data_IF_311297955798
#
_entry.id   IF_311297955798
#
_cell.length_a   1.000
_cell.length_b   1.000
_cell.length_c   1.000
_cell.angle_alpha   90.00
_cell.angle_beta   90.00
_cell.angle_gamma   90.00
#
_symmetry.space_group_name_H-M   'P 1'
#
loop_
_entity.id
_entity.type
_entity.pdbx_description
1 polymer ?
#
# COMPACT_ATOMS: atom_id res chain seq x y z
N UNK A 1 48.79 16.13 7.60
CA UNK A 1 47.98 15.16 7.53
C UNK A 1 46.79 16.23 7.47
N UNK A 2 45.72 16.15 6.15
CA UNK A 2 44.97 16.48 5.92
C UNK A 2 43.66 15.69 5.60
N UNK A 3 42.47 15.94 6.65
CA UNK A 3 41.60 15.29 6.87
C UNK A 3 40.92 15.45 5.95
N UNK A 4 40.39 14.46 4.82
CA UNK A 4 39.33 14.53 3.94
C UNK A 4 37.90 14.62 4.30
N UNK A 5 37.57 15.93 4.64
CA UNK A 5 35.93 15.90 4.68
C UNK A 5 34.71 15.53 3.53
N UNK A 6 35.24 13.94 3.33
CA UNK A 6 33.75 13.42 2.09
C UNK A 6 32.56 14.08 2.11
N UNK A 7 32.09 15.15 1.36
CA UNK A 7 30.80 15.69 1.27
C UNK A 7 30.08 14.42 0.90
N UNK A 8 29.18 14.00 1.33
CA UNK A 8 28.16 13.18 0.34
C UNK A 8 27.44 13.71 -0.33
N UNK A 9 27.38 13.37 -1.40
CA UNK A 9 26.54 14.14 -1.97
C UNK A 9 24.87 13.60 -1.95
N UNK A 10 23.99 14.66 -2.09
CA UNK A 10 22.81 14.29 -1.91
C UNK A 10 22.33 13.27 -2.95
N UNK A 11 21.36 12.03 -2.62
CA UNK A 11 20.88 11.32 -3.19
C UNK A 11 20.14 12.44 -4.60
N UNK A 12 20.21 11.30 -5.93
CA UNK A 12 19.05 12.09 -6.86
C UNK A 12 17.58 12.49 -6.71
N UNK A 13 16.96 13.14 -6.83
CA UNK A 13 15.64 13.40 -7.10
C UNK A 13 15.01 11.81 -7.43
N UNK A 14 13.59 11.91 -6.68
CA UNK A 14 12.94 10.77 -6.71
C UNK A 14 12.51 10.43 -8.06
N UNK A 15 12.18 9.22 -8.87
CA UNK A 15 12.02 8.91 -10.65
C UNK A 15 10.46 9.44 -10.44
N UNK A 16 10.01 10.16 -10.95
CA UNK A 16 8.56 9.89 -11.59
C UNK A 16 8.06 9.43 -12.93
N UNK A 17 7.57 8.19 -13.02
CA UNK A 17 7.01 7.67 -13.83
C UNK A 17 5.83 8.51 -14.18
N UNK A 18 6.14 8.58 -15.56
CA UNK A 18 5.41 9.66 -16.46
C UNK A 18 3.10 9.25 -16.31
N UNK A 19 2.47 10.51 -16.35
CA UNK A 19 1.61 10.84 -16.26
C UNK A 19 0.77 9.39 -17.08
N UNK A 20 -0.07 8.66 -16.37
CA UNK A 20 -0.46 7.58 -16.95
C UNK A 20 -1.59 8.38 -18.00
N UNK A 21 -2.05 7.72 -19.22
CA UNK A 21 -2.67 8.60 -19.97
C UNK A 21 -4.43 8.52 -19.73
N UNK A 22 -5.65 9.06 -19.53
CA UNK A 22 -6.58 9.05 -19.46
C UNK A 22 -7.34 7.65 -20.24
N UNK A 23 -7.50 6.95 -19.16
CA UNK A 23 -8.60 5.98 -20.23
C UNK A 23 -9.76 6.04 -20.59
N UNK A 24 -9.98 5.65 -22.21
CA UNK A 24 -10.65 6.18 -23.02
C UNK A 24 -13.07 5.67 -22.71
N UNK A 25 -13.07 6.47 -22.85
CA UNK A 25 -14.59 6.63 -21.90
C UNK A 25 -15.99 5.78 -22.50
N UNK A 26 -15.34 4.54 -21.64
CA UNK A 26 -16.88 3.48 -21.36
C UNK A 26 -16.84 3.31 -19.98
N UNK A 27 -17.01 4.59 -19.04
CA UNK A 27 -17.73 4.66 -18.09
C UNK A 27 -18.75 6.32 -17.89
N UNK A 28 -18.53 7.15 -18.64
CA UNK A 28 -19.56 7.81 -18.75
C UNK A 28 -20.97 7.73 -18.32
N UNK A 29 -21.40 6.86 -18.23
CA UNK A 29 -22.97 6.67 -18.29
C UNK A 29 -22.96 5.56 -16.61
N UNK A 30 -21.98 5.90 -16.05
CA UNK A 30 -21.96 5.61 -14.00
C UNK A 30 -21.97 6.93 -13.34
N UNK A 31 -21.81 7.97 -13.71
CA UNK A 31 -21.33 9.17 -13.20
C UNK A 31 -22.49 9.68 -12.14
N UNK A 32 -24.04 9.36 -12.43
CA UNK A 32 -24.82 10.10 -11.83
C UNK A 32 -25.09 10.44 -10.52
N UNK A 33 -24.36 8.96 -9.49
CA UNK A 33 -24.78 9.63 -7.95
C UNK A 33 -23.40 10.05 -7.09
N UNK A 34 -22.77 10.82 -7.36
CA UNK A 34 -21.31 11.19 -6.49
C UNK A 34 -21.36 12.67 -6.48
N UNK A 35 -21.89 13.68 -7.25
CA UNK A 35 -21.41 14.37 -7.77
C UNK A 35 -21.55 16.08 -6.79
N UNK A 36 -21.37 15.47 -5.63
CA UNK A 36 -21.69 17.18 -4.61
C UNK A 36 -20.86 16.86 -3.61
N UNK A 37 -19.79 16.38 -3.31
CA UNK A 37 -18.17 15.85 -2.98
C UNK A 37 -17.45 17.34 -3.82
N UNK A 38 -16.91 18.55 -3.02
CA UNK A 38 -15.19 18.80 -3.90
C UNK A 38 -14.85 17.91 -4.35
N UNK A 39 -13.80 17.90 -5.68
CA UNK A 39 -12.99 17.24 -6.38
C UNK A 39 -11.49 17.08 -5.36
N UNK A 40 -11.23 16.10 -4.82
CA UNK A 40 -9.81 16.20 -3.35
C UNK A 40 -8.87 15.55 -4.07
N UNK A 41 -7.61 15.95 -3.77
CA UNK A 41 -6.65 14.71 -4.34
C UNK A 41 -5.94 13.72 -2.75
N UNK A 42 -5.97 12.69 -3.06
CA UNK A 42 -5.62 11.37 -2.55
C UNK A 42 -4.75 10.52 -2.72
N UNK A 43 -3.72 10.84 -1.85
CA UNK A 43 -2.14 10.29 -2.22
C UNK A 43 -2.38 8.98 -1.40
N UNK A 44 -1.83 7.54 -1.89
CA UNK A 44 -1.68 6.36 -1.06
C UNK A 44 -0.27 5.89 -0.91
N UNK A 45 0.41 6.05 0.10
CA UNK A 45 1.57 5.61 0.45
C UNK A 45 1.82 3.92 1.03
N UNK A 46 2.88 3.78 0.14
CA UNK A 46 2.70 1.91 0.11
C UNK A 46 3.97 1.61 0.39
N UNK A 47 4.45 0.69 0.65
CA UNK A 47 6.30 0.01 0.95
C UNK A 47 6.60 -0.51 -0.03
N UNK A 48 5.43 -1.60 -1.24
CA UNK A 48 5.95 -2.28 -2.36
C UNK A 48 4.99 -2.17 -3.04
N UNK A 49 5.27 -2.36 -4.91
CA UNK A 49 4.03 -2.38 -5.43
C UNK A 49 3.59 -4.22 -5.20
N UNK A 50 2.30 -3.84 -5.12
CA UNK A 50 1.06 -5.07 -4.63
C UNK A 50 0.24 -4.34 -3.49
N UNK A 51 0.97 -3.82 -2.64
CA UNK A 51 0.42 -3.34 -1.34
C UNK A 51 -1.15 -2.37 -1.79
N UNK A 52 -0.64 -1.91 -2.47
CA UNK A 52 -1.90 -0.93 -3.20
C UNK A 52 -2.79 -1.62 -3.02
N UNK A 53 -2.91 -2.74 -3.76
CA UNK A 53 -4.12 -3.61 -4.28
C UNK A 53 -4.66 -4.34 -3.31
N UNK A 54 -3.69 -4.83 -2.30
CA UNK A 54 -4.07 -5.62 -0.93
C UNK A 54 -4.73 -4.78 0.30
N UNK A 55 -4.22 -3.60 0.37
CA UNK A 55 -4.86 -2.49 1.62
C UNK A 55 -5.78 -1.92 1.26
N UNK A 56 -5.79 -1.33 0.08
CA UNK A 56 -6.27 0.01 0.14
C UNK A 56 -7.32 -0.03 -1.76
N UNK A 57 -7.04 -0.91 -2.31
CA UNK A 57 -7.27 -0.89 -4.27
C UNK A 57 -8.53 -0.93 -4.41
N UNK A 58 -9.62 -1.09 -3.77
CA UNK A 58 -10.99 -1.24 -4.09
C UNK A 58 -11.55 0.57 -3.59
N UNK A 59 -10.52 1.05 -2.28
CA UNK A 59 -10.67 2.52 -2.16
C UNK A 59 -10.24 3.54 -3.33
N UNK A 60 -9.17 2.99 -3.76
CA UNK A 60 -8.23 3.86 -4.86
C UNK A 60 -9.26 4.13 -6.16
N UNK A 61 -9.76 2.67 -6.49
CA UNK A 61 -10.95 2.45 -7.66
C UNK A 61 -11.87 3.30 -7.23
N UNK A 62 -12.64 2.97 -6.23
CA UNK A 62 -13.99 4.05 -5.61
C UNK A 62 -13.65 5.69 -5.77
N UNK A 63 -12.78 6.31 -4.92
CA UNK A 63 -12.13 7.23 -4.81
C UNK A 63 -12.23 7.88 -6.39
N UNK A 64 -11.24 7.14 -7.85
CA UNK A 64 -10.96 7.25 -8.91
C UNK A 64 -12.40 7.69 -9.80
N UNK A 65 -13.08 6.71 -9.40
CA UNK A 65 -14.81 6.31 -9.95
C UNK A 65 -15.36 7.51 -9.63
N UNK A 66 -15.26 8.07 -8.16
CA UNK A 66 -16.01 9.41 -7.89
C UNK A 66 -15.60 10.65 -8.22
N UNK A 67 -14.17 10.67 -9.35
CA UNK A 67 -14.07 11.87 -9.93
C UNK A 67 -12.76 12.55 -9.08
N UNK A 68 -12.58 12.00 -7.89
CA UNK A 68 -11.02 12.40 -7.53
C UNK A 68 -9.85 11.80 -7.67
N UNK A 69 -8.41 13.16 -7.50
CA UNK A 69 -7.39 12.44 -7.92
C UNK A 69 -6.69 11.74 -7.34
N UNK A 70 -6.56 10.44 -7.91
CA UNK A 70 -5.82 9.59 -6.75
C UNK A 70 -3.94 9.51 -7.60
N UNK A 71 -3.24 9.36 -6.53
CA UNK A 71 -1.96 9.09 -6.62
C UNK A 71 -1.27 7.83 -5.81
N UNK A 72 -0.69 7.01 -6.37
CA UNK A 72 -0.13 5.95 -5.84
C UNK A 72 1.88 6.65 -5.35
N UNK A 73 2.04 6.45 -3.83
CA UNK A 73 3.33 6.43 -3.72
C UNK A 73 4.10 4.89 -3.37
N UNK A 74 5.32 4.54 -3.48
CA UNK A 74 6.07 3.75 -3.26
C UNK A 74 7.09 3.90 -2.61
N UNK A 75 7.45 3.56 -1.29
CA UNK A 75 8.81 3.44 -1.12
C UNK A 75 9.75 2.70 -1.70
N UNK A 76 9.62 1.45 -1.96
CA UNK A 76 10.41 0.42 -2.50
C UNK A 76 10.28 -0.22 -3.45
N UNK A 77 10.59 -0.94 -4.25
CA UNK A 77 9.97 -1.45 -5.69
C UNK A 77 9.76 -2.92 -5.78
N UNK A 78 10.71 -3.45 -4.23
CA UNK A 78 10.33 -4.98 -3.88
C UNK A 78 11.39 -5.80 -4.76
N UNK A 79 12.49 -6.93 -3.66
CA UNK A 79 13.22 -7.22 -4.04
C UNK A 79 13.59 -8.99 -3.86
N UNK A 80 13.79 -8.55 -2.14
CA UNK A 80 14.00 -9.34 -1.28
C UNK A 80 13.00 -10.10 -1.33
N UNK A 81 11.89 -10.63 -2.03
CA UNK A 81 10.36 -11.57 -0.85
C UNK A 81 11.22 -12.95 -1.71
N UNK A 82 10.43 -13.83 -1.10
CA UNK A 82 10.62 -15.38 -0.92
C UNK A 82 10.14 -15.65 -3.11
N UNK A 83 10.77 -16.34 -3.47
CA UNK A 83 11.70 -16.63 -4.83
C UNK A 83 12.35 -15.79 -5.98
N UNK A 84 12.07 -16.45 -6.87
CA UNK A 84 12.98 -15.26 -7.79
C UNK A 84 12.99 -13.93 -8.01
N UNK A 85 13.94 -12.75 -7.85
CA UNK A 85 13.71 -11.65 -8.13
C UNK A 85 13.19 -11.11 -8.90
N UNK A 86 12.47 -10.54 -9.20
CA UNK A 86 11.76 -9.92 -10.64
C UNK A 86 12.47 -8.77 -10.71
N UNK A 87 12.73 -8.09 -12.19
CA UNK A 87 13.81 -7.20 -12.20
C UNK A 87 13.08 -5.86 -11.43
N UNK A 88 13.68 -4.41 -10.80
CA UNK A 88 12.88 -3.54 -10.65
C UNK A 88 12.05 -2.93 -11.66
N UNK A 89 12.29 -2.96 -12.66
CA UNK A 89 11.68 -2.35 -13.74
C UNK A 89 10.45 -3.10 -14.14
N UNK A 90 10.36 -4.73 -14.04
CA UNK A 90 8.99 -5.36 -14.48
C UNK A 90 8.18 -4.73 -13.19
N UNK A 91 8.75 -4.90 -12.03
CA UNK A 91 7.76 -4.50 -10.98
C UNK A 91 6.82 -2.98 -11.08
N UNK A 92 7.94 -1.89 -11.64
CA UNK A 92 7.10 -0.88 -11.85
C UNK A 92 5.82 -0.71 -12.67
N UNK A 93 6.48 -1.15 -13.96
CA UNK A 93 5.59 -1.94 -14.99
C UNK A 93 4.17 -2.73 -14.62
N UNK A 94 4.39 -3.52 -13.75
CA UNK A 94 3.18 -4.01 -12.87
C UNK A 94 2.68 -2.91 -12.14
N UNK A 95 2.96 -2.44 -11.49
CA UNK A 95 2.45 -1.65 -10.48
C UNK A 95 1.52 -0.35 -11.42
N UNK A 96 2.14 -0.09 -12.70
CA UNK A 96 1.64 1.13 -13.24
C UNK A 96 0.00 0.30 -13.79
N UNK A 97 0.42 -1.17 -14.33
CA UNK A 97 -0.63 -1.39 -14.76
C UNK A 97 -1.75 -1.70 -13.93
N UNK A 98 -1.59 -2.28 -12.84
CA UNK A 98 -2.65 -2.09 -11.73
C UNK A 98 -3.03 -0.78 -10.97
N UNK A 99 -1.91 0.17 -11.38
CA UNK A 99 -2.43 1.84 -11.02
C UNK A 99 -3.88 1.83 -12.53
N UNK A 100 -3.23 1.69 -13.79
CA UNK A 100 -4.78 1.89 -14.12
C UNK A 100 -5.41 1.45 -14.46
N UNK A 101 -5.69 0.01 -13.87
CA UNK A 101 -7.14 -0.41 -13.55
C UNK A 101 -7.42 0.22 -12.61
N UNK A 102 -7.30 0.64 -11.83
CA UNK A 102 -7.66 1.18 -10.03
C UNK A 102 -8.19 2.85 -11.03
N UNK A 103 -7.76 2.78 -12.10
CA UNK A 103 -8.07 4.97 -12.57
C UNK A 103 -6.99 5.91 -11.14
N UNK A 104 -6.19 5.19 -11.32
CA UNK A 104 -4.74 6.08 -10.57
C UNK A 104 -4.57 7.25 -11.67
N UNK A 105 -4.25 8.59 -10.88
CA UNK A 105 -3.76 9.51 -12.00
C UNK A 105 -2.40 9.40 -12.42
N UNK A 106 -1.74 9.23 -11.23
CA UNK A 106 0.10 8.90 -11.38
C UNK A 106 0.71 7.89 -9.87
N UNK A 107 2.15 7.22 -10.44
CA UNK A 107 3.02 6.46 -9.26
C UNK A 107 3.88 7.92 -9.52
N UNK A 108 4.56 7.30 -7.99
CA UNK A 108 5.75 7.64 -7.79
C UNK A 108 6.63 6.78 -6.75
N UNK A 109 7.72 6.70 -7.08
CA UNK A 109 8.61 6.02 -6.33
C UNK A 109 9.50 6.62 -5.60
N UNK A 110 9.96 6.50 -4.48
CA UNK A 110 10.75 7.23 -3.81
C UNK A 110 12.24 7.01 -3.70
N UNK A 111 12.61 5.82 -4.30
CA UNK A 111 13.89 5.22 -4.25
C UNK A 111 14.51 4.85 -3.41
N UNK A 112 14.01 3.49 -2.59
CA UNK A 112 14.90 3.06 -1.31
C UNK A 112 14.60 1.84 -1.72
N UNK A 113 15.49 1.05 -1.47
CA UNK A 113 15.64 -0.54 -1.74
C UNK A 113 14.42 -1.36 -0.78
N UNK A 114 14.53 -2.14 -0.88
CA UNK A 114 13.03 -3.32 0.20
C UNK A 114 14.09 -3.95 0.82
N UNK A 115 13.73 -4.11 2.21
CA UNK A 115 14.47 -4.19 4.05
C UNK A 115 14.46 -5.86 3.74
N UNK A 116 13.30 -6.57 2.99
CA UNK A 116 12.86 -7.46 3.48
C UNK A 116 12.46 -8.10 4.36
N UNK A 117 12.19 -9.84 4.61
CA UNK A 117 11.57 -10.10 5.50
C UNK A 117 12.12 -11.18 6.74
N UNK A 118 11.90 -11.20 7.91
CA UNK A 118 12.37 -11.98 8.88
C UNK A 118 13.24 -11.34 9.82
N UNK A 119 14.18 -11.90 10.66
CA UNK A 119 15.40 -11.40 11.45
C UNK A 119 16.59 -10.67 10.96
N UNK A 120 16.66 -11.34 9.50
CA UNK A 120 17.72 -10.93 8.94
C UNK A 120 17.58 -9.75 8.69
N UNK A 121 18.64 -8.62 8.62
CA UNK A 121 18.78 -7.30 8.37
C UNK A 121 19.78 -7.28 6.75
N UNK A 122 19.25 -7.49 5.77
CA UNK A 122 20.37 -7.49 4.73
C UNK A 122 21.14 -5.87 4.78
N UNK A 123 22.78 -6.24 4.09
CA UNK A 123 23.12 -5.08 4.13
C UNK A 123 22.75 -4.21 3.01
N UNK A 124 22.82 -2.74 2.62
CA UNK A 124 22.53 -1.47 2.12
C UNK A 124 22.85 -2.14 0.44
N UNK A 125 22.10 -2.23 -0.61
CA UNK A 125 22.64 -2.56 -1.81
C UNK A 125 23.60 -1.05 -2.23
N UNK A 126 24.03 -1.62 -3.69
CA UNK A 126 24.99 -0.31 -4.17
C UNK A 126 24.09 1.01 -4.77
N UNK A 127 24.38 2.05 -4.07
CA UNK A 127 23.60 3.26 -4.28
C UNK A 127 22.29 3.43 -3.76
N UNK A 128 21.64 2.75 -2.77
CA UNK A 128 20.68 3.11 -2.09
C UNK A 128 20.41 2.86 -1.19
N UNK A 129 19.95 2.90 0.15
CA UNK A 129 19.48 2.83 1.61
C UNK A 129 18.17 1.71 1.03
N UNK A 130 18.10 0.92 2.05
CA UNK A 130 16.88 -0.08 2.88
C UNK A 130 16.01 0.98 3.66
N UNK A 131 14.54 1.13 3.00
CA UNK A 131 13.50 1.94 3.36
C UNK A 131 13.56 2.20 5.13
N UNK A 132 13.81 0.58 5.58
CA UNK A 132 13.71 0.58 7.08
C UNK A 132 15.06 1.41 7.67
N UNK A 133 16.32 1.66 6.76
CA UNK A 133 17.65 2.06 7.38
C UNK A 133 17.35 3.66 7.21
N UNK A 134 16.54 4.17 6.38
CA UNK A 134 16.27 5.22 5.77
C UNK A 134 16.47 6.40 7.01
N UNK A 135 17.03 7.50 6.85
CA UNK A 135 17.01 8.53 7.54
C UNK A 135 15.29 8.76 7.76
N UNK A 136 14.72 9.14 8.60
CA UNK A 136 12.93 9.24 9.11
C UNK A 136 12.60 10.81 8.26
N UNK A 137 13.69 11.99 8.75
CA UNK A 137 13.28 13.50 7.85
C UNK A 137 13.49 13.31 6.85
N UNK A 138 14.50 12.50 6.39
CA UNK A 138 14.83 12.63 5.16
C UNK A 138 13.77 11.68 3.62
N UNK A 139 13.42 10.81 4.70
CA UNK A 139 12.52 10.39 3.68
C UNK A 139 10.86 10.65 4.23
N UNK A 140 11.07 11.06 4.98
CA UNK A 140 9.37 12.19 5.38
C UNK A 140 9.29 13.38 4.22
N UNK A 141 11.03 14.21 4.42
CA UNK A 141 10.23 15.25 3.74
C UNK A 141 10.40 14.81 1.78
N UNK A 142 10.74 13.78 1.31
CA UNK A 142 10.43 13.37 0.07
C UNK A 142 9.47 13.18 -0.08
N UNK A 143 8.58 12.47 0.96
CA UNK A 143 6.92 12.33 0.62
C UNK A 143 6.21 13.41 1.20
N UNK A 144 6.51 14.37 1.91
CA UNK A 144 5.91 15.65 2.05
C UNK A 144 6.24 16.58 1.00
N UNK A 145 7.61 16.49 0.11
CA UNK A 145 7.59 17.19 -1.43
C UNK A 145 6.36 16.76 -2.60
N UNK A 146 5.76 15.19 -2.06
CA UNK A 146 4.81 14.68 -2.96
C UNK A 146 3.44 15.07 -2.72
N UNK A 147 3.54 15.35 -1.39
CA UNK A 147 2.17 15.87 -0.80
C UNK A 147 1.86 17.36 -1.56
N UNK A 148 3.01 17.91 -1.48
CA UNK A 148 2.75 19.64 -1.83
C UNK A 148 2.71 20.10 -2.99
N UNK A 149 3.34 19.09 -4.24
CA UNK A 149 3.33 19.15 -5.81
C UNK A 149 2.18 18.36 -5.98
N UNK A 150 1.26 17.49 -4.84
CA UNK A 150 0.16 17.18 -5.99
C UNK A 150 -1.26 17.80 -5.01
N UNK A 151 -0.84 18.60 -4.38
CA UNK A 151 -1.66 19.40 -3.57
C UNK A 151 -2.88 18.35 -2.70
N UNK A 152 -1.99 16.95 -2.11
CA UNK A 152 -3.08 16.20 -1.33
C UNK A 152 -3.61 16.62 -0.29
N UNK A 153 -4.74 16.49 0.14
CA UNK A 153 -5.87 16.45 1.11
C UNK A 153 -5.65 15.70 2.30
N UNK A 154 -5.47 14.60 1.34
CA UNK A 154 -5.75 13.20 1.94
C UNK A 154 -4.50 12.37 1.69
N UNK A 155 -3.39 11.98 2.94
CA UNK A 155 -2.65 10.70 2.87
C UNK A 155 -2.98 9.44 2.97
N UNK A 156 -3.27 8.59 2.45
CA UNK A 156 -3.66 7.02 3.39
C UNK A 156 -2.36 6.58 3.36
N UNK A 157 -2.44 6.25 4.83
CA UNK A 157 -0.91 5.32 5.31
C UNK A 157 -1.07 3.91 5.81
N UNK A 158 -0.14 3.48 7.02
CA UNK A 158 -0.44 2.10 7.77
C UNK A 158 -0.75 2.45 8.95
N UNK A 159 -1.37 1.40 9.85
CA UNK A 159 -1.58 1.44 11.15
C UNK A 159 0.18 1.15 11.38
N UNK A 160 0.00 1.84 12.84
CA UNK A 160 1.62 1.61 13.38
C UNK A 160 2.40 0.33 13.68
N UNK A 161 1.22 -0.77 13.51
CA UNK A 161 2.00 -2.23 12.91
C UNK A 161 2.34 -2.70 11.66
N UNK A 162 2.18 -1.84 10.45
CA UNK A 162 2.15 -1.81 9.40
C UNK A 162 1.52 -2.56 9.13
N UNK A 163 0.07 -3.21 9.51
CA UNK A 163 -0.63 -4.54 9.21
C UNK A 163 -0.17 -5.58 9.76
N UNK A 164 1.00 -5.95 8.83
CA UNK A 164 1.49 -7.21 8.96
C UNK A 164 3.02 -7.24 10.13
N UNK A 165 3.60 -6.35 10.47
CA UNK A 165 4.57 -6.19 11.09
C UNK A 165 6.16 -6.42 10.53
N UNK A 166 5.61 -5.90 8.62
CA UNK A 166 6.96 -5.80 8.32
C UNK A 166 7.37 -4.68 8.29
N UNK A 167 8.52 -4.80 8.56
CA UNK A 167 9.66 -3.40 8.64
C UNK A 167 9.24 -2.39 7.98
N UNK A 168 9.28 -2.61 6.73
CA UNK A 168 9.24 -1.43 5.77
C UNK A 168 7.57 -0.92 5.39
N UNK A 169 6.70 -1.88 5.96
CA UNK A 169 5.15 -1.10 6.66
C UNK A 169 5.01 -0.61 7.78
N UNK A 170 5.86 -0.59 8.99
CA UNK A 170 5.87 -0.25 10.12
C UNK A 170 6.57 1.30 9.55
N UNK A 171 7.72 1.48 8.67
CA UNK A 171 8.56 2.83 8.47
C UNK A 171 7.30 3.18 7.61
N UNK A 172 6.77 2.66 6.51
CA UNK A 172 5.51 3.62 5.73
C UNK A 172 4.80 4.38 7.15
N UNK A 173 4.20 3.83 8.57
CA UNK A 173 3.82 4.51 8.90
C UNK A 173 4.16 5.44 9.60
N UNK A 174 5.75 5.73 9.92
CA UNK A 174 6.58 6.78 10.55
C UNK A 174 6.75 7.56 9.79
N UNK A 175 7.07 6.70 8.30
CA UNK A 175 7.39 8.30 7.54
C UNK A 175 5.89 9.26 6.86
N UNK A 176 5.10 8.55 6.67
CA UNK A 176 3.57 8.88 6.27
C UNK A 176 3.27 10.13 7.70
N UNK A 177 3.23 9.78 9.21
CA UNK A 177 2.59 10.71 9.79
C UNK A 177 4.04 11.79 10.08
N UNK A 178 5.41 11.32 9.96
CA UNK A 178 6.07 12.83 9.78
C UNK A 178 6.18 13.54 9.00
N UNK A 179 5.91 13.43 7.36
CA UNK A 179 5.16 14.15 6.34
C UNK A 179 3.84 14.63 6.32
N UNK A 180 3.30 14.24 6.86
CA UNK A 180 1.87 14.56 7.42
C UNK A 180 2.46 15.92 8.51
N UNK A 181 3.07 15.81 9.24
CA UNK A 181 3.61 16.80 10.38
C UNK A 181 4.05 17.83 9.32
N UNK A 182 4.84 17.45 8.36
CA UNK A 182 5.95 18.69 7.57
C UNK A 182 5.17 19.11 6.30
N UNK A 183 3.72 18.60 6.35
CA UNK A 183 3.00 19.63 5.07
C UNK A 183 2.29 20.02 6.08
N UNK A 184 1.92 20.23 7.10
CA UNK A 184 0.89 20.22 7.99
C UNK A 184 -0.48 20.75 7.95
N UNK A 185 -0.99 20.32 6.89
CA UNK A 185 -2.55 20.39 6.61
C UNK A 185 -3.26 18.85 5.92
N UNK A 186 -2.40 17.83 5.78
CA UNK A 186 -2.90 16.35 4.98
C UNK A 186 -3.61 15.85 6.29
N UNK A 187 -5.22 15.57 6.01
CA UNK A 187 -5.42 14.43 6.64
C UNK A 187 -5.06 12.59 6.39
N UNK A 188 -4.73 12.59 7.75
CA UNK A 188 -3.98 11.03 7.46
C UNK A 188 -5.15 9.88 7.55
N UNK A 189 -5.37 8.79 7.01
CA UNK A 189 -5.86 7.64 7.10
C UNK A 189 -5.07 6.72 7.17
N UNK A 190 -5.13 5.42 8.18
CA UNK A 190 -4.18 4.63 8.02
C UNK A 190 -5.08 2.89 7.55
N UNK A 191 -4.14 2.56 7.09
CA UNK A 191 -5.11 0.87 6.32
C UNK A 191 -4.65 0.23 7.15
N UNK A 192 -5.67 -0.72 7.83
CA UNK A 192 -5.61 -1.48 8.83
C UNK A 192 -6.55 -3.13 8.38
N UNK A 193 -6.51 -3.54 9.05
CA UNK A 193 -7.33 -4.67 9.06
C UNK A 193 -7.70 -5.12 10.35
N UNK A 194 -9.72 -5.78 10.76
CA UNK A 194 -9.87 -5.90 11.83
C UNK A 194 -8.74 -7.19 12.71
N UNK A 195 -8.39 -6.98 13.98
CA UNK A 195 -7.65 -8.16 14.59
C UNK A 195 -8.69 -9.60 15.03
N UNK A 196 -10.15 -9.11 15.22
CA UNK A 196 -10.55 -10.19 15.46
C UNK A 196 -11.38 -11.39 14.17
N UNK A 197 -11.05 -10.58 13.23
CA UNK A 197 -11.08 -11.57 11.83
C UNK A 197 -9.69 -12.06 11.76
N UNK A 198 -8.87 -11.47 11.80
CA UNK A 198 -7.69 -12.29 11.22
C UNK A 198 -7.20 -13.41 12.46
N UNK A 199 -7.10 -13.17 13.84
CA UNK A 199 -7.38 -14.06 14.46
C UNK A 199 -8.47 -15.19 14.61
N UNK A 200 -9.35 -15.32 13.90
CA UNK A 200 -10.40 -16.49 13.45
C UNK A 200 -9.60 -17.22 12.52
N UNK A 201 -8.92 -16.53 11.34
CA UNK A 201 -8.55 -16.88 10.09
C UNK A 201 -7.30 -17.83 10.39
N UNK A 202 -6.45 -16.76 11.79
CA UNK A 202 -5.27 -17.33 12.11
C UNK A 202 -5.22 -19.27 12.77
N UNK A 203 -6.36 -19.02 13.70
CA UNK A 203 -6.16 -20.05 14.19
C UNK A 203 -6.68 -21.65 14.12
N UNK A 204 -7.53 -21.63 12.90
CA UNK A 204 -7.44 -23.13 12.33
C UNK A 204 -6.02 -23.16 11.50
N UNK A 205 -5.62 -21.99 10.71
CA UNK A 205 -4.33 -22.58 10.37
C UNK A 205 -3.15 -22.83 10.86
N UNK A 206 -2.79 -22.31 12.33
CA UNK A 206 -1.81 -22.47 13.13
C UNK A 206 -2.30 -24.13 13.47
N UNK A 207 -3.29 -24.59 13.88
CA UNK A 207 -3.97 -25.76 14.36
C UNK A 207 -3.21 -26.51 13.57
N UNK A 208 -3.55 -26.57 11.90
CA UNK A 208 -3.38 -27.43 11.25
C UNK A 208 -1.64 -27.40 10.65
N UNK A 209 -1.14 -26.23 10.93
CA UNK A 209 0.34 -26.05 10.83
C UNK A 209 1.10 -26.95 11.77
N UNK A 210 0.57 -27.00 13.38
CA UNK A 210 1.33 -27.65 14.54
C UNK A 210 0.89 -29.15 14.31
N UNK A 211 -0.03 -29.55 13.55
CA UNK A 211 -0.24 -31.14 13.48
C UNK A 211 0.82 -31.36 12.39
N UNK A 212 1.17 -30.76 11.33
CA UNK A 212 2.43 -30.99 10.24
C UNK A 212 3.50 -30.61 10.76
N UNK A 213 3.93 -30.50 11.68
CA UNK A 213 5.00 -30.25 13.04
C UNK A 213 5.90 -28.87 12.30
N UNK A 214 5.25 -28.15 11.72
CA UNK A 214 6.10 -26.98 11.24
C UNK A 214 5.47 -26.11 12.42
N UNK A 215 6.65 -25.49 13.27
CA UNK A 215 6.62 -24.91 14.42
C UNK A 215 7.63 -23.53 14.18
N UNK A 216 8.02 -23.17 12.75
CA UNK A 216 8.46 -22.37 12.81
C UNK A 216 7.73 -20.82 12.83
N UNK A 217 7.95 -19.78 13.37
CA UNK A 217 7.25 -19.00 13.84
C UNK A 217 7.39 -17.85 11.78
N UNK A 218 5.60 -18.13 11.73
CA UNK A 218 5.34 -17.47 10.54
C UNK A 218 6.10 -15.40 10.68
N UNK A 219 7.27 -14.94 9.93
CA UNK A 219 7.47 -13.83 9.95
C UNK A 219 6.78 -13.07 9.19
N UNK A 220 5.33 -13.59 8.90
CA UNK A 220 4.52 -13.11 8.37
C UNK A 220 3.29 -13.14 9.72
N UNK A 221 2.65 -12.00 10.20
CA UNK A 221 1.57 -12.38 11.30
C UNK A 221 1.01 -10.87 10.98
N UNK A 222 -0.07 -11.33 9.94
CA UNK A 222 -1.11 -10.06 10.63
C UNK A 222 -1.88 -9.40 11.60
N UNK A 223 -1.28 -8.61 12.10
CA UNK A 223 -1.34 -7.50 13.82
C UNK A 223 -2.64 -7.32 13.50
N UNK A 224 -2.79 -6.39 12.39
CA UNK A 224 -4.27 -5.39 12.64
C UNK A 224 -4.32 -4.71 13.65
N UNK A 225 -5.57 -3.76 13.81
CA UNK A 225 -6.29 -3.25 14.62
C UNK A 225 -7.64 -3.38 15.24
N UNK A 226 -7.84 -3.45 16.66
CA UNK A 226 -8.84 -4.02 17.04
C UNK A 226 -9.64 -3.16 16.72
N UNK A 227 -11.20 -3.71 16.90
CA UNK A 227 -12.57 -3.43 15.64
C UNK A 227 -12.74 -1.88 16.50
N UNK A 228 -13.05 -2.04 18.02
CA UNK A 228 -13.34 -0.66 18.62
C UNK A 228 -12.19 0.52 18.05
N UNK A 229 -11.38 0.36 17.77
CA UNK A 229 -10.06 1.72 17.42
C UNK A 229 -10.68 1.92 15.94
N UNK A 230 -11.01 1.24 14.87
CA UNK A 230 -11.17 1.59 13.71
C UNK A 230 -12.04 2.54 13.16
N UNK A 231 -11.92 3.48 12.65
CA UNK A 231 -12.74 4.84 12.72
C UNK A 231 -13.92 4.56 11.22
N UNK A 232 -13.00 3.58 10.09
CA UNK A 232 -13.40 3.83 8.70
C UNK A 232 -13.92 2.52 7.98
N UNK A 233 -14.82 2.43 7.76
CA UNK A 233 -15.07 0.62 6.72
C UNK A 233 -15.49 1.24 5.49
N UNK A 234 -15.27 1.24 4.77
CA UNK A 234 -15.09 1.31 2.94
C UNK A 234 -15.93 -0.07 2.58
N UNK A 235 -17.05 0.36 2.23
CA UNK A 235 -17.79 -0.73 1.10
C UNK A 235 -17.11 -0.51 -0.25
N UNK A 236 -16.19 -1.81 -0.47
CA UNK A 236 -15.75 -1.46 -2.17
C UNK A 236 -16.21 -2.91 -2.91
N UNK A 237 -17.02 -3.36 -2.57
CA UNK A 237 -17.10 -5.04 -2.99
C UNK A 237 -18.12 -4.09 -4.68
N UNK A 238 -18.46 -2.89 -5.08
CA UNK A 238 -18.45 -2.76 -6.33
C UNK A 238 -17.57 -2.69 -7.41
N UNK A 239 -16.83 -2.48 -6.90
CA UNK A 239 -14.78 -2.15 -7.37
C UNK A 239 -14.17 -3.38 -7.12
N UNK A 240 -14.55 -4.64 -6.88
CA UNK A 240 -14.35 -5.93 -6.83
C UNK A 240 -13.61 -6.21 -8.14
N UNK A 241 -14.19 -6.70 -8.83
CA UNK A 241 -14.13 -6.67 -10.68
C UNK A 241 -12.31 -5.87 -10.91
N UNK A 242 -12.24 -4.41 -10.37
CA UNK A 242 -11.36 -3.36 -10.90
C UNK A 242 -10.17 -4.41 -10.40
N UNK A 243 -10.05 -4.38 -8.43
CA UNK A 243 -9.27 -4.55 -7.52
C UNK A 243 -8.63 -6.26 -8.01
N UNK A 244 -9.43 -6.69 -8.05
CA UNK A 244 -8.95 -8.59 -8.51
C UNK A 244 -8.21 -8.08 -10.10
N UNK A 245 -8.82 -7.26 -10.66
CA UNK A 245 -8.09 -7.15 -12.51
C UNK A 245 -6.24 -6.26 -11.89
N UNK A 246 -6.71 -5.45 -11.06
CA UNK A 246 -5.34 -4.87 -10.42
C UNK A 246 -4.05 -5.59 -9.98
N UNK A 247 -4.88 -6.46 -9.05
CA UNK A 247 -4.05 -7.64 -8.32
C UNK A 247 -3.20 -8.92 -9.38
N UNK A 248 -4.21 -9.05 -10.36
CA UNK A 248 -3.81 -9.73 -11.72
C UNK A 248 -2.25 -9.22 -12.27
N UNK A 249 -2.45 -7.79 -12.15
CA UNK A 249 -1.23 -7.44 -13.06
C UNK A 249 -0.10 -7.47 -12.55
N UNK A 250 0.03 -7.99 -11.47
CA UNK A 250 1.33 -8.20 -10.77
C UNK A 250 1.44 -10.01 -10.48
N UNK A 251 2.19 -9.95 -12.43
CA UNK A 251 2.26 -11.11 -12.74
C UNK A 251 3.45 -11.75 -12.27
N UNK A 252 4.62 -10.93 -11.84
CA UNK A 252 5.55 -11.56 -10.90
C UNK A 252 5.73 -12.42 -9.18
N UNK A 253 4.69 -11.66 -8.87
CA UNK A 253 3.71 -11.97 -7.68
C UNK A 253 2.88 -13.19 -7.72
N UNK A 254 2.20 -13.00 -8.19
CA UNK A 254 1.41 -14.26 -8.83
C UNK A 254 1.71 -15.47 -9.39
N UNK A 255 3.08 -15.20 -9.94
CA UNK A 255 4.12 -16.42 -10.54
C UNK A 255 4.80 -16.69 -9.75
N UNK A 256 4.63 -16.23 -8.65
CA UNK A 256 5.61 -16.94 -7.21
C UNK A 256 5.38 -18.33 -6.79
N UNK A 257 6.27 -18.82 -6.63
CA UNK A 257 6.48 -20.58 -5.90
C UNK A 257 6.14 -19.77 -4.16
N UNK A 258 5.59 -20.74 -3.93
CA UNK A 258 5.20 -20.49 -2.13
C UNK A 258 3.65 -19.78 -1.68
N UNK A 259 3.54 -18.94 -0.59
CA UNK A 259 2.24 -19.31 -0.12
C UNK A 259 1.34 -18.11 -0.64
N UNK A 260 2.42 -16.98 -0.43
CA UNK A 260 1.73 -15.59 -1.30
C UNK A 260 1.52 -15.60 -2.88
N UNK A 261 2.17 -16.52 -3.56
CA UNK A 261 2.20 -16.51 -4.81
C UNK A 261 0.74 -17.77 -5.35
N UNK A 262 0.46 -18.53 -4.16
CA UNK A 262 -0.72 -19.00 -4.32
C UNK A 262 -1.95 -18.41 -3.78
N UNK A 263 -1.73 -17.84 -2.94
CA UNK A 263 -2.86 -17.16 -2.52
C UNK A 263 -3.61 -16.20 -3.27
N UNK A 264 -2.34 -15.57 -4.07
CA UNK A 264 -2.82 -14.18 -5.35
C UNK A 264 -3.23 -15.33 -6.44
N UNK A 265 -3.01 -16.26 -6.93
CA UNK A 265 -3.52 -17.30 -7.92
C UNK A 265 -5.19 -17.79 -7.34
N UNK A 266 -5.29 -18.05 -6.25
CA UNK A 266 -6.95 -18.47 -6.24
C UNK A 266 -8.01 -16.93 -5.61
N UNK A 267 -7.14 -15.76 -5.06
CA UNK A 267 -7.95 -14.47 -5.12
C UNK A 267 -8.14 -14.51 -6.57
N UNK A 268 -7.74 -14.43 -7.73
CA UNK A 268 -7.31 -13.77 -9.06
C UNK A 268 -8.77 -15.18 -9.62
N UNK A 269 -8.48 -16.32 -8.77
CA UNK A 269 -9.37 -16.96 -9.95
C UNK A 269 -10.76 -17.98 -9.45
N UNK A 270 -11.20 -16.18 -8.26
CA UNK A 270 -12.86 -16.60 -7.82
C UNK A 270 -13.52 -15.57 -8.28
N UNK A 271 -14.67 -16.19 -9.04
CA UNK A 271 -15.75 -15.66 -9.52
C UNK A 271 -15.76 -14.07 -8.76
N UNK A 272 -15.89 -12.57 -9.58
CA UNK A 272 -15.91 -11.24 -8.64
C UNK A 272 -16.89 -10.82 -7.39
N UNK A 273 -17.68 -11.42 -7.61
CA UNK A 273 -18.92 -10.93 -6.70
C UNK A 273 -18.28 -11.89 -5.07
N UNK A 274 -17.62 -13.34 -5.46
CA UNK A 274 -16.99 -14.28 -4.32
C UNK A 274 -15.75 -13.20 -3.83
N UNK A 275 -14.63 -12.75 -5.06
CA UNK A 275 -13.86 -12.16 -4.20
C UNK A 275 -14.39 -10.85 -3.61
N UNK A 276 -15.44 -9.90 -4.11
CA UNK A 276 -15.84 -9.16 -3.55
C UNK A 276 -16.35 -8.98 -1.73
N UNK A 277 -17.00 -10.63 -1.60
CA UNK A 277 -17.36 -11.22 -0.37
C UNK A 277 -15.96 -11.11 0.60
N UNK A 278 -14.91 -11.11 0.02
CA UNK A 278 -13.92 -11.86 0.79
C UNK A 278 -12.83 -10.67 1.32
N UNK A 279 -12.76 -9.66 -0.39
CA UNK A 279 -11.91 -8.39 0.29
C UNK A 279 -12.70 -7.30 -0.85
N UNK A 280 -13.74 -7.02 -0.11
CA UNK A 280 -14.44 -5.80 -0.49
C UNK A 280 -15.16 -5.01 0.50
N UNK A 281 -14.04 -5.03 1.89
CA UNK A 281 -14.19 -4.29 2.79
C UNK A 281 -12.43 -3.73 3.20
N UNK A 282 -12.74 -2.27 3.04
CA UNK A 282 -11.24 -1.86 3.81
C UNK A 282 -11.57 -1.07 4.88
N UNK A 283 -10.60 -0.65 5.57
CA UNK A 283 -10.67 -0.84 7.09
C UNK A 283 -9.76 0.59 7.25
N UNK A 284 -9.76 1.53 7.89
CA UNK A 284 -8.74 2.44 8.72
C UNK A 284 -9.29 3.01 9.77
N UNK A 285 -8.01 3.58 10.41
CA UNK A 285 -7.86 4.42 11.61
C UNK A 285 -7.54 5.74 11.25
N UNK A 286 -8.12 6.54 11.77
CA UNK A 286 -8.05 8.02 11.89
C UNK A 286 -7.15 8.64 13.03
N UNK A 287 -5.80 8.99 13.40
CA UNK A 287 -5.36 9.74 14.09
C UNK A 287 -6.35 10.95 14.84
N UNK A 288 -6.53 10.75 15.95
CA UNK A 288 -6.92 12.06 16.42
C UNK A 288 -8.65 11.83 16.73
N UNK A 289 -9.46 10.74 15.61
CA UNK A 289 -10.59 10.59 15.80
C UNK A 289 -11.42 9.89 16.89
N UNK A 290 -12.09 9.79 17.65
CA UNK A 290 -12.65 9.01 18.89
C UNK A 290 -13.05 7.88 17.95
N UNK A 291 -13.32 6.88 18.24
CA UNK A 291 -13.71 5.68 17.82
C UNK A 291 -15.53 5.39 18.28
N UNK A 292 -16.04 5.30 16.81
CA UNK A 292 -17.62 5.51 16.77
C UNK A 292 -18.38 4.74 16.28
N UNK A 293 -19.85 5.05 15.51
CA UNK A 293 -20.08 3.94 14.37
C UNK A 293 -19.21 4.67 12.96
N UNK A 294 -18.91 3.05 12.38
CA UNK A 294 -18.00 3.50 10.98
C UNK A 294 -18.20 4.71 10.20
N UNK A 295 -17.38 5.48 9.39
CA UNK A 295 -17.48 6.09 8.58
C UNK A 295 -17.45 5.52 7.63
N UNK A 296 -18.10 6.03 6.48
CA UNK A 296 -18.44 5.25 5.21
C UNK A 296 -17.72 5.84 3.81
N UNK A 297 -16.86 6.78 3.88
CA UNK A 297 -16.33 7.51 2.97
C UNK A 297 -15.14 7.73 3.51
N UNK A 298 -14.13 8.28 2.57
CA UNK A 298 -13.31 9.60 2.69
C UNK A 298 -13.63 10.79 1.16
N UNK A 299 -12.82 12.04 2.40
CA UNK A 299 -13.96 12.76 1.28
C UNK A 299 -15.44 12.94 0.92
#
# INVERSE_FOLDING_TARGET
MFASTGSRRPAPPYAASGQIGRPTDRRASRRRAWHDDPVATILAFHAHPDDEVLFTGGTLARLAAGGHRVVIVVAAVGGLGEGAIADPRTRLAELEASASRLGVARVVHLGYADSGHGPVLYPDPPRQVRFARADLDEAAARLAAVIAEEHAEVLLSYDPSGISGHRDHVRVHQVGARAAELAGSVRVLEATAPRERLSVLERPARALRRLAGRNQPDDFRLVGTPRAAITHRIDVRRFAADKQAALAAHRSQVGRRGRSGWLFRLLIALPAPVFGLLAGREWFTEPGVPPGPYRRDIP
#
